data_IF_966501246061
#
_entry.id   IF_966501246061
#
_cell.length_a   1.000
_cell.length_b   1.000
_cell.length_c   1.000
_cell.angle_alpha   90.00
_cell.angle_beta   90.00
_cell.angle_gamma   90.00
#
_symmetry.space_group_name_H-M   'P 1'
#
loop_
_entity.id
_entity.type
_entity.pdbx_description
1 polymer ?
#
# COMPACT_ATOMS: atom_id res chain seq x y z
N UNK A 1 14.66 -14.28 -3.22
CA UNK A 1 13.13 -13.64 -2.87
C UNK A 1 12.00 -14.36 -2.56
N UNK A 2 11.31 -14.77 -1.92
CA UNK A 2 9.98 -15.29 -1.98
C UNK A 2 9.12 -14.48 -1.58
N UNK A 3 7.37 -14.77 -1.18
CA UNK A 3 6.41 -13.98 -1.17
C UNK A 3 5.92 -14.74 0.12
N UNK A 4 5.22 -13.52 1.21
CA UNK A 4 5.09 -14.50 2.04
C UNK A 4 4.15 -13.67 2.84
N UNK A 5 2.66 -14.45 3.51
CA UNK A 5 1.47 -13.77 3.89
C UNK A 5 1.51 -14.13 5.25
N UNK A 6 0.76 -13.30 6.08
CA UNK A 6 0.26 -13.98 7.28
C UNK A 6 -0.54 -14.35 7.50
N UNK A 7 -0.40 -15.80 8.62
CA UNK A 7 -1.61 -16.66 8.21
C UNK A 7 -2.04 -16.33 9.87
N UNK A 8 -3.23 -15.89 9.77
CA UNK A 8 -4.02 -15.06 11.31
C UNK A 8 -4.86 -16.45 11.99
N UNK A 9 -5.21 -17.31 11.54
CA UNK A 9 -5.65 -18.36 12.04
C UNK A 9 -4.70 -19.23 13.33
N UNK A 10 -3.29 -19.40 12.40
CA UNK A 10 -2.16 -19.91 12.78
C UNK A 10 -1.28 -19.04 13.18
N UNK A 11 -1.34 -17.93 13.52
CA UNK A 11 -0.46 -16.43 13.67
C UNK A 11 1.27 -16.76 13.13
N UNK A 12 1.12 -16.74 12.13
CA UNK A 12 2.48 -16.75 11.55
C UNK A 12 2.89 -16.26 9.69
N UNK A 13 4.14 -16.20 9.73
CA UNK A 13 4.12 -15.98 8.37
C UNK A 13 4.64 -17.11 7.51
N UNK A 14 3.75 -17.57 6.83
CA UNK A 14 3.81 -18.58 5.38
C UNK A 14 4.04 -18.07 4.18
N UNK A 15 5.32 -18.86 3.09
CA UNK A 15 5.38 -18.94 2.04
C UNK A 15 4.54 -19.55 1.17
N UNK A 16 3.43 -20.25 1.78
CA UNK A 16 2.46 -21.07 0.52
C UNK A 16 0.95 -20.13 0.70
N UNK A 17 0.13 -20.12 -0.50
CA UNK A 17 -1.20 -19.98 -0.58
C UNK A 17 -2.25 -20.74 0.04
N UNK A 18 -2.00 -22.28 0.49
CA UNK A 18 -2.87 -22.65 1.17
C UNK A 18 -2.38 -22.77 2.75
N UNK A 19 -3.17 -23.44 3.84
CA UNK A 19 -2.94 -24.39 4.45
C UNK A 19 -1.08 -24.71 4.86
N UNK A 20 -0.53 -24.86 6.10
CA UNK A 20 0.67 -25.24 5.62
C UNK A 20 0.39 -27.04 6.10
N UNK A 21 -1.00 -27.55 6.55
CA UNK A 21 -0.63 -28.67 6.35
C UNK A 21 -1.46 -29.35 4.86
N UNK A 22 -2.18 -28.48 4.14
CA UNK A 22 -2.44 -29.19 2.97
C UNK A 22 -1.61 -29.01 2.09
N UNK A 23 -0.46 -28.37 2.33
CA UNK A 23 0.72 -27.89 1.97
C UNK A 23 1.66 -29.28 1.93
N UNK A 24 1.90 -29.29 3.03
CA UNK A 24 2.83 -31.19 3.58
C UNK A 24 2.31 -31.85 3.13
N UNK A 25 0.79 -32.36 2.83
CA UNK A 25 0.07 -33.28 2.40
C UNK A 25 0.14 -33.66 1.06
N UNK A 26 0.59 -32.21 0.42
CA UNK A 26 1.24 -32.66 -1.51
C UNK A 26 1.70 -31.46 -1.74
N UNK A 27 2.83 -31.45 -1.57
CA UNK A 27 4.04 -30.61 -1.86
C UNK A 27 4.39 -30.32 -3.13
N UNK A 28 3.66 -29.30 -4.16
CA UNK A 28 3.39 -28.85 -5.25
C UNK A 28 4.53 -27.38 -5.02
N UNK A 29 4.80 -26.75 -6.41
CA UNK A 29 5.74 -25.76 -6.73
C UNK A 29 4.25 -24.47 -6.39
N UNK A 30 3.01 -24.73 -6.99
CA UNK A 30 1.84 -23.11 -6.80
C UNK A 30 1.03 -23.72 -5.75
N UNK A 31 1.53 -23.98 -4.76
CA UNK A 31 1.48 -23.63 -3.63
C UNK A 31 1.77 -22.39 -2.97
N UNK A 32 3.28 -22.39 -3.60
CA UNK A 32 3.87 -21.32 -3.01
C UNK A 32 3.20 -20.00 -3.34
N UNK A 33 3.32 -18.68 -2.71
CA UNK A 33 2.89 -17.49 -2.91
C UNK A 33 3.76 -16.82 -3.90
N UNK A 34 4.85 -17.00 -4.28
CA UNK A 34 5.31 -16.52 -5.35
C UNK A 34 5.55 -17.00 -6.84
N UNK A 35 4.85 -18.07 -6.49
CA UNK A 35 5.08 -19.29 -8.26
C UNK A 35 4.19 -18.50 -9.06
N UNK A 36 4.54 -17.90 -10.05
CA UNK A 36 4.07 -18.22 -11.44
C UNK A 36 3.97 -16.31 -11.58
N UNK A 37 4.71 -15.60 -10.66
CA UNK A 37 4.51 -14.23 -10.91
C UNK A 37 5.14 -13.78 -11.72
N UNK A 38 4.67 -12.78 -12.29
CA UNK A 38 5.95 -12.18 -13.43
C UNK A 38 6.82 -11.47 -12.81
N UNK A 39 8.68 -11.80 -13.31
CA UNK A 39 9.93 -11.26 -13.40
C UNK A 39 9.72 -9.90 -14.27
N UNK A 40 10.36 -8.63 -13.93
CA UNK A 40 10.57 -7.98 -14.68
C UNK A 40 11.89 -7.30 -14.60
N UNK A 41 12.72 -6.54 -15.37
CA UNK A 41 14.25 -6.13 -15.23
C UNK A 41 14.43 -4.87 -14.82
N UNK A 42 15.12 -4.98 -13.57
CA UNK A 42 15.73 -4.13 -12.62
C UNK A 42 15.94 -2.89 -13.43
N UNK A 43 16.90 -2.70 -14.38
CA UNK A 43 17.80 -2.29 -14.88
C UNK A 43 17.70 -2.75 -16.80
N UNK A 44 18.45 -1.33 -17.65
CA UNK A 44 18.18 -1.82 -18.97
C UNK A 44 19.53 -2.72 -19.16
N UNK A 45 19.91 -3.17 -20.31
CA UNK A 45 20.77 -4.21 -20.38
C UNK A 45 20.79 -4.92 -22.13
N UNK A 46 21.73 -5.79 -21.94
CA UNK A 46 21.99 -7.32 -22.98
C UNK A 46 21.90 -8.21 -21.71
N UNK A 47 21.23 -9.38 -22.90
CA UNK A 47 21.17 -10.95 -22.61
C UNK A 47 22.75 -11.44 -23.07
N UNK A 48 23.58 -11.56 -21.94
CA UNK A 48 25.04 -11.97 -22.37
C UNK A 48 25.20 -13.60 -21.78
N UNK A 49 24.06 -14.48 -21.27
CA UNK A 49 23.47 -15.57 -21.20
C UNK A 49 22.46 -16.11 -20.74
N UNK A 50 21.99 -17.15 -20.79
CA UNK A 50 21.15 -17.60 -20.81
C UNK A 50 20.53 -18.65 -21.23
N UNK A 51 19.57 -19.53 -20.36
CA UNK A 51 18.82 -20.56 -20.33
C UNK A 51 17.50 -20.71 -20.23
N UNK A 52 16.11 -21.31 -21.19
CA UNK A 52 15.03 -21.14 -20.83
C UNK A 52 14.15 -22.51 -21.41
N UNK A 53 14.21 -23.48 -21.06
CA UNK A 53 13.56 -24.74 -21.20
C UNK A 53 14.06 -25.74 -20.12
N UNK A 54 15.00 -25.07 -19.33
CA UNK A 54 14.66 -26.33 -17.66
C UNK A 54 14.10 -27.00 -17.74
N UNK A 55 13.88 -28.01 -17.01
CA UNK A 55 12.53 -28.67 -16.59
C UNK A 55 12.65 -28.09 -15.14
N UNK A 56 11.18 -27.87 -14.40
CA UNK A 56 11.23 -27.85 -13.09
C UNK A 56 11.68 -28.46 -12.15
N UNK A 57 12.10 -28.64 -11.16
CA UNK A 57 12.21 -29.60 -9.75
C UNK A 57 10.83 -29.96 -9.57
N UNK A 58 11.15 -31.75 -9.22
CA UNK A 58 9.69 -32.09 -8.71
C UNK A 58 8.42 -31.63 -8.11
N UNK A 59 9.65 -31.49 -6.63
CA UNK A 59 8.91 -30.20 -5.85
C UNK A 59 9.51 -29.08 -4.81
N UNK A 60 9.28 -28.91 -3.84
CA UNK A 60 10.34 -27.87 -3.45
C UNK A 60 10.62 -29.05 -1.94
N UNK A 61 11.85 -28.74 -1.22
CA UNK A 61 12.31 -29.13 -0.48
C UNK A 61 11.39 -29.31 0.71
N UNK A 62 11.37 -30.30 1.42
CA UNK A 62 10.55 -30.63 2.83
C UNK A 62 11.43 -30.90 3.77
N UNK A 63 11.28 -31.03 4.76
CA UNK A 63 11.82 -30.71 6.20
C UNK A 63 12.00 -32.52 6.17
N UNK A 64 13.39 -32.81 6.65
CA UNK A 64 13.42 -34.55 6.30
C UNK A 64 13.87 -35.07 5.37
N UNK A 65 14.29 -34.38 4.51
CA UNK A 65 14.79 -34.65 2.71
C UNK A 65 16.15 -34.61 2.98
N UNK A 66 16.41 -36.31 2.48
CA UNK A 66 17.89 -36.44 2.36
C UNK A 66 19.14 -35.59 1.82
N UNK A 67 19.71 -35.07 1.98
CA UNK A 67 20.94 -34.06 1.28
C UNK A 67 22.16 -34.59 0.51
N UNK A 68 21.80 -36.10 0.62
CA UNK A 68 22.46 -37.31 -0.03
C UNK A 68 21.54 -37.53 -1.56
N UNK A 69 20.63 -37.59 -1.84
CA UNK A 69 19.55 -38.49 -2.78
C UNK A 69 18.81 -36.72 -3.43
N UNK A 70 18.99 -36.12 -2.77
CA UNK A 70 18.22 -34.83 -2.96
C UNK A 70 16.59 -34.82 -4.20
N UNK A 71 15.65 -35.57 -3.31
CA UNK A 71 14.72 -36.05 -4.34
C UNK A 71 13.46 -34.70 -4.84
N UNK A 72 14.00 -33.60 -4.04
CA UNK A 72 13.36 -32.98 -4.63
C UNK A 72 14.00 -31.96 -5.72
N UNK A 73 15.46 -32.38 -5.95
CA UNK A 73 15.70 -31.82 -7.47
C UNK A 73 15.66 -32.90 -8.70
N UNK A 74 15.23 -32.38 -9.65
CA UNK A 74 15.61 -33.10 -10.84
C UNK A 74 16.93 -33.71 -11.53
N UNK A 75 16.07 -34.56 -11.92
CA UNK A 75 17.77 -35.53 -12.67
C UNK A 75 18.86 -34.91 -13.27
N UNK A 76 18.37 -34.16 -14.39
CA UNK A 76 18.73 -33.54 -14.83
C UNK A 76 20.39 -32.39 -14.14
N UNK A 77 20.06 -31.57 -13.68
CA UNK A 77 20.76 -30.94 -12.19
C UNK A 77 21.23 -32.01 -11.63
N UNK A 78 21.27 -33.28 -10.80
CA UNK A 78 22.04 -34.11 -10.25
C UNK A 78 23.32 -34.65 -11.07
N UNK A 79 22.73 -34.62 -12.49
CA UNK A 79 23.79 -35.43 -12.98
C UNK A 79 24.82 -34.02 -14.15
N UNK A 80 24.21 -32.91 -13.82
CA UNK A 80 25.49 -32.19 -14.19
C UNK A 80 24.55 -31.68 -16.17
N UNK A 81 23.03 -31.79 -16.38
CA UNK A 81 22.71 -31.62 -17.31
C UNK A 81 22.41 -30.15 -18.04
N UNK A 82 21.94 -29.55 -16.47
CA UNK A 82 21.38 -28.16 -16.27
C UNK A 82 22.10 -26.80 -16.02
N UNK A 83 22.07 -26.24 -16.18
CA UNK A 83 22.18 -24.68 -15.31
C UNK A 83 22.13 -24.90 -13.41
N UNK A 84 22.88 -23.98 -12.68
CA UNK A 84 22.77 -24.54 -11.45
C UNK A 84 21.00 -23.13 -11.10
N UNK A 85 20.91 -22.49 -12.34
CA UNK A 85 20.17 -21.10 -11.91
C UNK A 85 19.34 -21.55 -13.00
N UNK A 86 19.28 -22.35 -13.43
CA UNK A 86 17.82 -23.45 -13.83
C UNK A 86 17.32 -22.25 -15.27
N UNK A 87 16.10 -22.17 -15.27
CA UNK A 87 15.39 -21.22 -16.38
C UNK A 87 16.38 -19.85 -16.06
N UNK A 88 17.35 -19.01 -16.41
CA UNK A 88 17.76 -17.60 -16.28
C UNK A 88 18.00 -17.02 -17.19
N UNK A 89 18.40 -15.73 -16.60
CA UNK A 89 19.57 -14.73 -17.59
C UNK A 89 20.25 -13.66 -16.85
N UNK A 90 21.03 -13.80 -18.00
CA UNK A 90 22.52 -12.93 -17.31
C UNK A 90 22.32 -11.68 -17.89
N UNK A 91 22.06 -10.61 -17.82
CA UNK A 91 22.16 -9.43 -18.06
C UNK A 91 23.18 -8.37 -18.01
N UNK A 92 23.83 -8.11 -19.03
CA UNK A 92 25.03 -7.18 -18.52
C UNK A 92 24.60 -5.26 -18.87
N UNK A 93 24.82 -5.04 -17.71
CA UNK A 93 24.50 -3.19 -17.60
C UNK A 93 25.56 -2.62 -18.34
N UNK A 94 25.39 -1.21 -18.66
CA UNK A 94 25.91 0.04 -19.54
C UNK A 94 27.73 0.09 -18.87
N UNK A 95 27.31 -0.40 -17.27
CA UNK A 95 28.78 0.20 -16.39
C UNK A 95 29.43 -1.59 -16.32
N UNK A 96 29.51 -2.24 -17.23
CA UNK A 96 29.87 -3.48 -16.79
C UNK A 96 29.73 -4.59 -15.83
N UNK A 97 28.29 -4.76 -15.14
CA UNK A 97 27.66 -5.56 -14.29
C UNK A 97 27.06 -6.07 -14.67
N UNK A 98 27.07 -7.40 -14.22
CA UNK A 98 26.24 -8.50 -14.47
C UNK A 98 24.89 -8.81 -13.52
N UNK A 99 23.87 -8.79 -13.66
CA UNK A 99 22.32 -9.15 -12.85
C UNK A 99 21.88 -10.42 -13.38
N UNK A 100 22.17 -11.36 -12.58
CA UNK A 100 21.50 -12.30 -13.12
C UNK A 100 20.27 -12.29 -12.46
N UNK A 101 19.21 -13.10 -12.95
CA UNK A 101 17.79 -13.98 -12.75
C UNK A 101 17.25 -15.48 -12.98
N UNK A 102 17.29 -15.70 -11.89
CA UNK A 102 17.49 -17.28 -12.18
C UNK A 102 15.66 -18.33 -11.32
N UNK A 103 16.01 -19.11 -11.44
CA UNK A 103 14.90 -20.05 -11.34
C UNK A 103 13.41 -20.33 -12.08
N UNK A 104 13.50 -19.30 -13.48
CA UNK A 104 12.29 -19.34 -14.05
C UNK A 104 11.51 -20.49 -14.43
N UNK A 105 10.07 -20.28 -14.68
CA UNK A 105 9.56 -21.73 -15.19
C UNK A 105 9.64 -21.98 -16.39
N UNK A 106 9.88 -23.08 -16.94
CA UNK A 106 10.01 -23.30 -18.16
C UNK A 106 9.68 -23.14 -19.42
N UNK A 107 9.79 -22.31 -20.57
CA UNK A 107 8.93 -21.86 -21.50
C UNK A 107 8.30 -20.42 -21.24
N UNK A 108 9.20 -20.05 -20.12
CA UNK A 108 8.40 -18.59 -19.91
C UNK A 108 9.14 -17.26 -20.50
N UNK A 109 10.61 -17.77 -20.62
CA UNK A 109 11.22 -16.79 -20.87
C UNK A 109 11.18 -16.72 -22.57
N UNK A 110 10.73 -15.57 -23.04
CA UNK A 110 10.90 -15.35 -24.82
C UNK A 110 11.84 -15.86 -25.15
N UNK A 111 12.07 -16.54 -26.60
CA UNK A 111 12.38 -17.13 -27.47
C UNK A 111 13.13 -15.38 -28.23
N UNK A 112 13.07 -14.56 -27.80
CA UNK A 112 13.81 -13.33 -28.62
C UNK A 112 14.54 -12.81 -27.75
N UNK A 113 14.44 -13.32 -26.08
CA UNK A 113 15.22 -12.80 -25.04
C UNK A 113 16.50 -13.96 -24.87
N UNK A 114 15.99 -15.57 -25.34
CA UNK A 114 16.96 -16.49 -25.12
C UNK A 114 16.58 -17.56 -26.44
N UNK A 115 18.17 -17.75 -26.87
CA UNK A 115 18.25 -18.38 -27.95
C UNK A 115 18.15 -20.07 -27.17
N UNK A 116 18.55 -20.32 -26.25
CA UNK A 116 19.54 -21.53 -25.14
C UNK A 116 18.03 -21.98 -24.97
N UNK A 117 17.63 -23.67 -26.13
CA UNK A 117 15.92 -23.89 -25.92
C UNK A 117 15.72 -25.21 -25.22
N UNK A 118 16.90 -25.68 -24.94
CA UNK A 118 17.10 -27.53 -24.86
C UNK A 118 16.81 -27.30 -23.92
N UNK A 119 16.12 -29.06 -23.37
CA UNK A 119 15.70 -29.54 -22.05
C UNK A 119 16.75 -29.67 -20.97
N UNK A 120 18.18 -30.12 -21.82
CA UNK A 120 19.46 -30.37 -21.09
C UNK A 120 20.63 -30.02 -21.81
N UNK A 121 21.36 -29.78 -21.16
CA UNK A 121 23.12 -29.59 -21.99
C UNK A 121 23.33 -30.89 -22.35
N UNK A 122 24.40 -30.60 -23.81
CA UNK A 122 24.84 -31.35 -24.80
C UNK A 122 25.47 -32.86 -23.79
N UNK A 123 26.58 -32.36 -23.22
CA UNK A 123 27.02 -33.63 -22.30
C UNK A 123 27.00 -32.61 -20.20
N UNK A 124 27.49 -33.49 -19.76
CA UNK A 124 27.44 -32.97 -18.02
C UNK A 124 28.60 -31.83 -18.47
N UNK A 125 28.38 -30.51 -17.39
CA UNK A 125 29.11 -30.05 -16.77
C UNK A 125 30.31 -30.24 -15.61
N UNK A 126 31.31 -31.11 -16.45
CA UNK A 126 32.79 -31.36 -15.18
C UNK A 126 33.31 -29.89 -14.43
N UNK A 127 34.07 -29.61 -14.49
CA UNK A 127 34.79 -28.31 -13.56
C UNK A 127 34.82 -27.17 -14.71
N UNK A 128 33.74 -27.11 -15.61
CA UNK A 128 33.66 -25.98 -16.43
C UNK A 128 32.54 -24.96 -15.80
N UNK A 129 32.77 -23.34 -16.78
CA UNK A 129 31.90 -22.76 -15.85
C UNK A 129 30.82 -22.83 -16.87
N UNK A 130 29.82 -22.99 -15.85
CA UNK A 130 28.73 -22.39 -16.46
C UNK A 130 28.23 -21.89 -18.11
N UNK A 131 28.78 -20.57 -18.14
CA UNK A 131 29.03 -19.96 -20.04
C UNK A 131 29.23 -20.86 -20.87
N UNK A 132 29.88 -21.98 -20.54
CA UNK A 132 29.91 -23.08 -21.41
C UNK A 132 28.66 -22.93 -22.88
N UNK A 133 27.40 -23.37 -22.32
CA UNK A 133 26.40 -23.56 -22.62
C UNK A 133 25.46 -22.69 -22.54
N UNK A 134 25.98 -21.57 -21.71
CA UNK A 134 24.53 -20.34 -21.26
C UNK A 134 25.26 -19.27 -22.08
N UNK A 135 26.03 -19.02 -22.66
CA UNK A 135 26.90 -17.73 -23.13
C UNK A 135 25.49 -17.59 -24.81
N UNK A 136 25.15 -16.03 -24.69
CA UNK A 136 24.59 -16.06 -25.73
C UNK A 136 25.28 -15.07 -26.52
N UNK A 137 25.59 -15.62 -27.94
CA UNK A 137 26.63 -14.67 -28.88
C UNK A 137 26.03 -13.65 -29.37
N UNK A 138 27.20 -12.67 -29.38
CA UNK A 138 26.84 -11.63 -29.65
C UNK A 138 25.71 -10.72 -30.73
N UNK A 139 25.64 -11.24 -31.58
CA UNK A 139 24.89 -10.87 -32.63
C UNK A 139 23.80 -11.59 -32.59
N UNK A 140 23.14 -12.12 -30.90
CA UNK A 140 22.39 -12.70 -30.79
C UNK A 140 21.71 -12.11 -29.32
N UNK A 141 22.02 -11.37 -28.32
CA UNK A 141 22.30 -10.56 -27.24
C UNK A 141 20.72 -9.50 -27.49
N UNK A 142 19.86 -9.78 -27.20
CA UNK A 142 18.78 -9.04 -26.90
C UNK A 142 19.02 -7.71 -25.82
N UNK A 143 18.47 -6.90 -26.32
CA UNK A 143 18.64 -5.72 -25.76
C UNK A 143 17.37 -5.69 -24.69
N UNK A 144 17.32 -5.32 -23.63
CA UNK A 144 16.16 -5.43 -22.83
C UNK A 144 16.19 -3.37 -21.93
N UNK A 145 14.83 -2.95 -21.57
CA UNK A 145 14.35 -2.27 -20.95
C UNK A 145 14.22 -2.05 -19.27
N UNK A 146 14.47 -0.91 -18.97
CA UNK A 146 14.16 -1.22 -17.69
C UNK A 146 12.43 -1.48 -17.21
N UNK A 147 12.03 -2.41 -16.13
CA UNK A 147 10.58 -2.73 -16.46
C UNK A 147 9.97 -3.57 -17.47
N UNK A 148 11.08 -4.09 -18.35
CA UNK A 148 10.80 -5.07 -19.40
C UNK A 148 10.08 -6.83 -18.56
N UNK A 149 8.98 -7.10 -19.11
CA UNK A 149 8.77 -8.58 -18.62
C UNK A 149 9.98 -9.51 -18.96
N UNK A 150 10.64 -10.24 -18.42
CA UNK A 150 11.52 -11.46 -18.43
C UNK A 150 10.95 -12.67 -18.33
N UNK A 151 10.02 -13.10 -17.55
CA UNK A 151 9.61 -14.34 -17.38
C UNK A 151 8.81 -14.82 -16.21
N UNK A 152 8.67 -15.84 -15.77
CA UNK A 152 7.87 -15.75 -14.66
C UNK A 152 8.58 -16.85 -13.41
N UNK A 153 8.66 -16.87 -12.06
CA UNK A 153 8.81 -17.28 -10.92
C UNK A 153 8.64 -18.93 -10.86
N UNK A 154 9.63 -19.74 -11.12
CA UNK A 154 9.33 -20.97 -10.68
C UNK A 154 10.44 -21.54 -9.71
N UNK A 155 10.97 -22.87 -9.72
CA UNK A 155 11.58 -23.85 -9.00
C UNK A 155 12.43 -24.48 -10.10
N UNK A 156 12.88 -24.09 -11.31
CA UNK A 156 14.30 -24.99 -12.13
C UNK A 156 15.73 -24.49 -11.59
N UNK A 157 16.37 -25.60 -11.49
CA UNK A 157 17.62 -24.96 -11.59
C UNK A 157 17.54 -25.65 -9.92
N UNK A 158 19.18 -25.34 -9.29
CA UNK A 158 19.96 -25.57 -8.42
C UNK A 158 18.85 -25.09 -6.41
N UNK A 159 17.51 -24.84 -6.60
CA UNK A 159 15.82 -24.37 -5.70
C UNK A 159 16.03 -25.36 -4.65
N UNK A 160 15.61 -24.89 -3.45
CA UNK A 160 14.38 -25.60 -2.74
C UNK A 160 13.38 -25.85 -2.92
N UNK A 161 12.66 -24.74 -3.36
CA UNK A 161 11.55 -23.89 -3.53
C UNK A 161 11.15 -22.96 -4.44
N UNK A 162 9.85 -22.40 -5.12
CA UNK A 162 9.65 -21.19 -5.51
C UNK A 162 9.88 -20.42 -5.14
N UNK A 163 11.22 -19.28 -6.08
CA UNK A 163 11.35 -18.16 -5.42
C UNK A 163 12.37 -17.64 -6.28
N UNK A 164 12.26 -16.06 -6.46
CA UNK A 164 13.02 -15.38 -7.02
C UNK A 164 15.02 -15.35 -7.18
N UNK A 165 15.71 -15.94 -7.40
CA UNK A 165 17.01 -15.76 -7.16
C UNK A 165 17.49 -14.21 -7.88
N UNK A 166 18.24 -13.58 -7.50
CA UNK A 166 18.79 -12.51 -7.94
C UNK A 166 19.76 -11.95 -7.57
N UNK A 167 21.15 -11.65 -8.27
CA UNK A 167 22.61 -11.11 -7.50
C UNK A 167 22.95 -10.06 -8.75
N UNK A 168 23.91 -9.12 -8.22
CA UNK A 168 24.85 -8.06 -8.72
C UNK A 168 25.88 -8.84 -8.37
N UNK A 169 27.02 -8.98 -9.98
CA UNK A 169 28.16 -8.68 -9.95
C UNK A 169 28.65 -7.69 -11.27
N UNK A 170 29.90 -7.29 -10.86
CA UNK A 170 30.99 -6.92 -11.45
C UNK A 170 31.30 -7.90 -12.51
N UNK A 171 32.81 -6.96 -13.23
CA UNK A 171 32.91 -7.52 -14.76
C UNK A 171 33.62 -8.80 -14.26
N UNK A 172 34.10 -8.85 -13.02
CA UNK A 172 35.37 -9.84 -12.47
C UNK A 172 34.38 -11.26 -11.60
N UNK A 173 33.21 -11.15 -11.55
CA UNK A 173 32.00 -11.84 -11.09
C UNK A 173 32.27 -12.16 -9.77
N UNK A 174 32.82 -10.85 -9.22
CA UNK A 174 32.77 -10.56 -7.31
C UNK A 174 30.97 -9.75 -7.26
N UNK A 175 31.05 -10.33 -6.50
CA UNK A 175 29.04 -10.20 -5.99
C UNK A 175 28.45 -8.30 -5.36
N UNK A 176 28.09 -7.52 -5.73
CA UNK A 176 27.65 -6.59 -5.41
C UNK A 176 26.24 -6.30 -5.14
N UNK A 177 26.20 -5.23 -4.26
CA UNK A 177 25.20 -4.61 -3.46
C UNK A 177 24.31 -4.29 -4.38
N UNK A 178 23.21 -4.34 -4.33
CA UNK A 178 21.90 -3.80 -5.12
C UNK A 178 21.38 -2.31 -4.15
N UNK A 179 21.35 -1.22 -4.15
CA UNK A 179 20.73 -0.09 -4.03
C UNK A 179 19.03 -0.04 -4.38
N UNK A 180 18.34 0.43 -3.52
CA UNK A 180 17.28 0.67 -4.26
C UNK A 180 16.42 1.83 -3.73
N UNK A 181 16.06 2.94 -4.75
CA UNK A 181 15.17 4.02 -4.38
C UNK A 181 14.31 3.80 -3.20
N UNK A 182 13.30 2.61 -3.29
CA UNK A 182 12.02 2.63 -2.44
C UNK A 182 12.28 1.58 -2.01
N UNK A 183 11.44 1.03 -0.77
CA UNK A 183 11.38 -0.14 -0.08
C UNK A 183 10.97 -0.15 1.58
N UNK A 184 10.19 -1.18 2.09
CA UNK A 184 9.95 -1.10 2.90
C UNK A 184 10.38 -2.42 3.65
N UNK A 185 11.47 -2.50 4.82
CA UNK A 185 11.88 -3.88 5.30
C UNK A 185 11.56 -3.93 7.07
N UNK A 186 11.09 -5.00 7.37
CA UNK A 186 10.59 -5.20 8.73
C UNK A 186 11.66 -7.16 8.69
N UNK A 187 11.74 -7.23 10.40
CA UNK A 187 12.47 -8.62 10.79
C UNK A 187 11.90 -9.33 10.50
N UNK A 188 11.30 -10.34 10.15
CA UNK A 188 10.19 -11.64 10.23
C UNK A 188 10.66 -11.98 11.66
N UNK A 189 8.96 -11.98 11.95
CA UNK A 189 8.38 -11.80 13.75
C UNK A 189 7.08 -12.99 13.34
N UNK A 190 7.06 -13.97 13.80
CA UNK A 190 5.54 -14.57 13.41
C UNK A 190 4.54 -14.08 14.95
N UNK A 191 4.99 -13.52 15.58
CA UNK A 191 3.97 -13.21 16.55
C UNK A 191 3.47 -11.50 16.27
N UNK A 192 4.31 -11.17 15.08
CA UNK A 192 3.89 -9.80 14.51
C UNK A 192 3.34 -9.77 13.45
N UNK A 193 1.76 -9.77 13.29
CA UNK A 193 1.53 -9.33 11.86
C UNK A 193 1.39 -8.25 11.08
N UNK A 194 1.57 -7.04 12.04
CA UNK A 194 2.31 -5.58 11.70
C UNK A 194 3.82 -5.55 12.30
N UNK A 195 4.35 -5.59 11.77
CA UNK A 195 5.87 -5.18 12.23
C UNK A 195 6.49 -3.85 12.13
N UNK A 196 6.75 -3.68 12.78
CA UNK A 196 7.78 -2.38 12.44
C UNK A 196 8.27 -2.25 11.29
N UNK A 197 7.71 -1.49 10.32
CA UNK A 197 8.60 -1.24 9.00
C UNK A 197 9.28 -0.04 8.62
N UNK A 198 10.93 -0.63 8.61
CA UNK A 198 11.84 1.15 8.64
C UNK A 198 12.00 0.79 6.67
N UNK A 199 12.22 1.97 6.51
CA UNK A 199 12.28 2.78 5.09
C UNK A 199 13.48 2.59 4.42
N UNK A 200 13.97 1.66 3.76
CA UNK A 200 15.55 1.66 3.25
C UNK A 200 15.94 2.46 1.76
N UNK A 201 14.79 3.42 1.48
CA UNK A 201 15.13 4.33 0.31
C UNK A 201 16.27 4.66 -0.04
N UNK A 202 17.34 4.98 -1.20
CA UNK A 202 18.87 5.37 -1.01
C UNK A 202 19.57 4.29 -0.77
N UNK A 203 19.05 3.42 0.09
CA UNK A 203 20.12 2.34 0.31
C UNK A 203 19.86 0.71 -0.48
N UNK A 204 20.60 -0.08 0.42
CA UNK A 204 20.71 -1.69 0.38
C UNK A 204 19.36 -2.24 1.52
N UNK A 205 18.93 -3.21 1.11
CA UNK A 205 18.14 -4.05 1.95
C UNK A 205 18.93 -4.22 3.34
N UNK A 206 18.48 -4.15 4.22
CA UNK A 206 18.92 -4.65 6.06
C UNK A 206 19.85 -6.20 6.03
N UNK A 207 21.02 -6.24 6.07
CA UNK A 207 21.33 -7.41 6.32
C UNK A 207 20.49 -8.54 7.11
N UNK A 208 20.34 -9.76 6.61
CA UNK A 208 19.80 -10.89 7.16
C UNK A 208 18.47 -11.01 6.52
N UNK A 209 17.60 -12.12 7.76
CA UNK A 209 16.42 -12.54 6.72
C UNK A 209 15.56 -11.28 7.22
N UNK A 210 14.89 -10.51 6.29
CA UNK A 210 13.90 -9.79 5.99
C UNK A 210 12.49 -10.13 5.02
N UNK A 211 11.37 -9.14 5.98
CA UNK A 211 10.09 -9.30 5.35
C UNK A 211 10.54 -8.05 4.18
N UNK A 212 10.10 -7.76 3.22
CA UNK A 212 9.97 -6.48 2.06
C UNK A 212 8.67 -6.16 1.73
N UNK A 213 8.52 -4.84 2.28
CA UNK A 213 7.27 -3.97 1.46
C UNK A 213 7.70 -3.55 0.36
N UNK A 214 7.32 -4.09 -0.99
CA UNK A 214 7.88 -3.37 -1.96
C UNK A 214 6.92 -2.14 -2.44
N UNK A 215 7.51 -1.10 -2.87
CA UNK A 215 6.50 0.18 -3.63
C UNK A 215 5.05 -0.61 -4.41
N UNK A 216 4.31 0.13 -4.05
CA UNK A 216 2.85 0.07 -4.77
C UNK A 216 2.57 0.71 -5.93
N UNK A 217 2.23 0.32 -6.98
CA UNK A 217 1.40 1.47 -7.94
C UNK A 217 -0.17 1.30 -7.90
N UNK A 218 -0.54 2.67 -7.44
CA UNK A 218 -1.62 3.02 -7.19
C UNK A 218 -2.11 3.49 -8.73
N UNK A 219 -3.49 3.79 -9.10
CA UNK A 219 -4.16 4.68 -9.90
C UNK A 219 -4.44 6.06 -9.92
N UNK A 220 -5.49 6.23 -9.79
CA UNK A 220 -6.08 7.56 -9.04
C UNK A 220 -5.95 8.19 -8.20
N UNK A 221 -6.29 6.78 -6.81
CA UNK A 221 -5.91 6.54 -5.67
C UNK A 221 -5.96 5.21 -5.12
N UNK A 222 -6.07 5.40 -3.67
CA UNK A 222 -5.85 3.92 -2.61
C UNK A 222 -6.93 4.42 -1.53
N UNK A 223 -7.71 3.71 -1.70
CA UNK A 223 -8.96 3.74 -0.76
C UNK A 223 -8.52 2.56 0.17
N UNK A 224 -8.93 2.82 1.55
CA UNK A 224 -9.19 1.94 2.74
C UNK A 224 -10.29 2.26 3.71
N UNK A 225 -10.99 1.60 4.36
CA UNK A 225 -11.94 1.81 5.06
C UNK A 225 -11.72 0.66 6.29
N UNK A 226 -12.04 0.67 7.49
CA UNK A 226 -11.60 -0.34 8.51
C UNK A 226 -10.33 -0.67 9.16
N UNK A 227 -9.72 -0.22 8.98
CA UNK A 227 -8.19 0.02 8.95
C UNK A 227 -7.95 -0.47 10.37
N UNK A 228 -7.53 -1.00 11.44
CA UNK A 228 -7.08 -0.75 12.66
C UNK A 228 -6.13 -0.51 13.01
N UNK A 229 -6.22 0.56 14.10
CA UNK A 229 -5.05 1.53 14.43
C UNK A 229 -3.78 1.05 14.38
N UNK A 230 -2.96 -0.31 15.02
CA UNK A 230 -2.23 -1.17 14.88
C UNK A 230 -1.63 -1.41 13.73
N UNK A 231 -2.60 -1.31 12.52
CA UNK A 231 -1.84 -1.49 10.99
C UNK A 231 -1.71 -0.13 10.56
N UNK A 232 -2.08 0.97 11.00
CA UNK A 232 -2.04 2.29 10.05
C UNK A 232 -1.17 2.53 9.74
N UNK A 233 0.06 2.95 11.06
CA UNK A 233 1.30 3.42 10.73
C UNK A 233 2.40 2.52 9.52
N UNK A 234 2.06 1.60 9.35
CA UNK A 234 2.93 0.91 8.41
C UNK A 234 2.61 0.95 7.35
N UNK A 235 1.09 1.13 6.90
CA UNK A 235 0.29 1.52 5.50
C UNK A 235 0.78 2.70 4.97
N UNK A 236 0.72 3.80 6.19
CA UNK A 236 0.81 5.19 6.26
C UNK A 236 2.47 5.24 5.77
N UNK A 237 2.87 4.75 6.19
CA UNK A 237 5.12 5.13 5.95
C UNK A 237 4.77 4.19 4.04
N UNK A 238 4.49 3.18 3.68
CA UNK A 238 4.14 2.41 2.73
C UNK A 238 3.77 3.39 1.66
N UNK A 239 2.76 3.41 1.36
CA UNK A 239 1.79 4.65 0.82
C UNK A 239 2.68 6.03 0.50
N UNK A 240 3.34 6.49 1.41
CA UNK A 240 4.33 7.52 1.28
C UNK A 240 5.48 6.98 0.91
N UNK A 241 6.03 6.05 1.04
CA UNK A 241 7.15 5.43 0.40
C UNK A 241 6.76 5.35 -0.95
N UNK A 242 5.77 4.91 -1.46
CA UNK A 242 5.10 4.60 -2.47
C UNK A 242 5.08 5.63 -3.69
N UNK A 243 4.74 6.71 -2.97
CA UNK A 243 5.05 8.38 -3.96
C UNK A 243 3.31 8.48 -3.19
N UNK A 244 2.59 8.65 -2.94
CA UNK A 244 1.32 8.95 -2.65
C UNK A 244 1.67 9.65 -1.52
N UNK A 245 0.68 10.61 -1.39
CA UNK A 245 0.21 11.80 -0.35
C UNK A 245 -1.62 11.08 0.03
N UNK A 246 -1.65 11.39 1.63
CA UNK A 246 -2.65 11.54 2.35
C UNK A 246 -3.88 12.78 1.33
N UNK A 247 -5.20 12.20 1.21
CA UNK A 247 -6.13 13.04 0.98
C UNK A 247 -7.55 13.29 1.82
N UNK A 248 -7.56 12.10 2.66
CA UNK A 248 -8.49 12.18 3.68
C UNK A 248 -7.91 10.63 4.84
N UNK A 249 -8.25 11.53 6.34
CA UNK A 249 -7.95 10.36 6.94
C UNK A 249 -9.85 10.79 7.77
N UNK A 250 -9.63 9.60 8.18
CA UNK A 250 -11.11 9.34 9.66
C UNK A 250 -10.74 8.74 10.51
N UNK A 251 -10.73 8.65 11.90
CA UNK A 251 -10.42 8.21 12.63
C UNK A 251 -12.35 8.07 13.13
N UNK A 252 -11.80 6.43 13.99
CA UNK A 252 -13.07 6.52 14.55
C UNK A 252 -12.85 5.16 15.53
N UNK A 253 -14.22 4.52 16.80
CA UNK A 253 -14.27 3.48 17.42
C UNK A 253 -15.57 2.57 17.57
N UNK A 254 -15.27 1.46 17.09
CA UNK A 254 -15.89 0.51 17.26
C UNK A 254 -15.33 -0.08 18.45
N UNK A 255 -16.72 -0.78 19.39
CA UNK A 255 -16.32 -1.70 20.70
C UNK A 255 -15.41 -1.41 21.44
N UNK A 256 -14.85 -0.43 21.46
CA UNK A 256 -13.43 0.42 22.03
C UNK A 256 -12.66 0.60 21.04
N UNK A 257 -12.43 -0.34 20.16
CA UNK A 257 -11.41 -0.37 19.56
C UNK A 257 -11.38 0.80 18.23
N UNK A 258 -9.75 1.36 18.45
CA UNK A 258 -10.03 2.30 17.52
C UNK A 258 -9.26 1.96 16.05
N UNK A 259 -9.79 2.53 14.91
CA UNK A 259 -9.65 2.48 13.88
C UNK A 259 -9.35 3.57 12.53
N UNK A 260 -9.08 3.76 11.36
CA UNK A 260 -8.76 4.23 10.52
C UNK A 260 -9.67 4.18 9.17
N UNK A 261 -10.09 5.24 8.49
CA UNK A 261 -10.31 5.64 6.83
C UNK A 261 -9.63 6.55 6.68
N UNK A 262 -9.04 6.19 4.93
CA UNK A 262 -8.15 6.90 4.34
C UNK A 262 -8.28 6.96 3.04
N UNK A 263 -8.07 8.07 2.52
CA UNK A 263 -7.86 8.18 0.81
C UNK A 263 -6.63 8.78 0.41
N UNK A 264 -5.85 8.11 -0.26
CA UNK A 264 -4.62 8.64 -0.99
C UNK A 264 -4.70 8.55 -2.31
N UNK A 265 -3.76 9.76 -2.77
CA UNK A 265 -3.51 9.84 -4.10
C UNK A 265 -2.24 10.21 -4.72
N UNK A 266 -1.91 10.34 -6.05
CA UNK A 266 -0.66 10.86 -6.39
C UNK A 266 -0.04 11.36 -5.85
N UNK A 267 1.10 11.59 -5.28
CA UNK A 267 2.07 13.11 -4.26
C UNK A 267 2.13 13.81 -5.85
N UNK A 268 1.71 15.30 -5.47
CA UNK A 268 2.02 16.25 -6.82
C UNK A 268 2.63 17.36 -6.20
N UNK A 269 2.70 17.57 -4.88
CA UNK A 269 3.21 18.46 -4.09
C UNK A 269 4.10 17.88 -3.21
N UNK A 270 4.85 18.64 -2.02
CA UNK A 270 5.42 18.92 -1.05
C UNK A 270 4.50 18.77 0.02
N UNK A 271 4.30 17.46 0.87
CA UNK A 271 3.15 17.46 1.87
C UNK A 271 3.91 17.37 3.49
N UNK A 272 3.08 16.86 4.51
CA UNK A 272 3.57 16.60 5.81
C UNK A 272 1.96 15.63 6.39
N UNK A 273 2.11 14.54 7.22
CA UNK A 273 0.65 14.61 7.45
C UNK A 273 1.15 13.60 8.61
N UNK A 274 0.25 13.83 10.21
CA UNK A 274 -0.24 13.28 10.92
C UNK A 274 -1.36 12.53 11.52
N UNK A 275 -1.56 11.55 12.33
CA UNK A 275 -2.79 10.86 12.39
C UNK A 275 -2.55 10.64 13.92
N UNK A 276 -3.65 10.46 14.82
CA UNK A 276 -3.68 9.70 16.21
C UNK A 276 -2.99 10.88 17.42
N UNK A 277 -2.62 11.92 16.91
CA UNK A 277 -2.08 13.22 17.78
C UNK A 277 -2.41 13.02 19.26
N UNK A 278 -1.89 13.06 20.29
CA UNK A 278 -2.40 14.13 21.66
C UNK A 278 -2.53 15.50 20.81
N UNK A 279 -3.78 16.26 21.39
CA UNK A 279 -3.76 17.56 21.61
C UNK A 279 -2.25 18.80 21.60
N UNK A 280 -1.72 18.74 22.60
CA UNK A 280 -0.19 19.19 23.02
C UNK A 280 0.80 18.32 21.63
N UNK A 281 0.88 17.59 21.37
CA UNK A 281 1.47 16.51 20.23
C UNK A 281 1.05 17.43 18.74
N UNK A 282 -0.35 17.67 18.01
CA UNK A 282 -0.94 17.82 16.91
C UNK A 282 -0.50 19.44 17.39
N UNK A 283 -0.55 20.17 18.00
CA UNK A 283 -0.33 21.34 18.47
C UNK A 283 1.48 21.57 18.27
N UNK A 284 2.43 21.40 18.10
CA UNK A 284 3.86 20.82 17.97
C UNK A 284 3.86 21.13 16.33
N UNK A 285 3.37 19.76 15.77
CA UNK A 285 3.73 19.48 14.69
C UNK A 285 3.01 20.31 13.50
N UNK A 286 1.16 20.83 14.12
CA UNK A 286 0.91 22.18 13.40
C UNK A 286 2.20 23.45 13.18
N UNK A 287 2.57 24.09 14.52
CA UNK A 287 3.77 25.28 14.14
C UNK A 287 4.65 25.15 13.36
N UNK A 288 5.37 23.70 13.90
CA UNK A 288 6.21 23.08 12.63
C UNK A 288 6.14 22.80 11.57
N UNK A 289 5.07 22.69 10.98
CA UNK A 289 4.49 22.82 9.58
C UNK A 289 4.35 23.94 8.78
N UNK A 290 3.64 24.89 10.10
CA UNK A 290 3.36 26.55 9.46
C UNK A 290 4.83 27.12 9.54
N UNK A 291 5.98 26.68 10.65
CA UNK A 291 7.29 27.84 10.24
C UNK A 291 7.91 27.55 8.94
N UNK A 292 7.61 25.83 8.36
CA UNK A 292 7.95 25.23 7.17
C UNK A 292 7.38 25.85 5.76
N UNK A 293 5.74 26.61 5.91
CA UNK A 293 5.38 27.39 5.29
C UNK A 293 4.64 26.17 4.19
N UNK A 294 4.35 25.12 5.02
CA UNK A 294 2.86 24.07 4.72
C UNK A 294 1.33 24.78 5.04
N UNK A 295 0.57 24.12 4.35
CA UNK A 295 -1.09 25.13 5.03
C UNK A 295 -1.49 23.46 5.63
N UNK A 296 -2.35 23.06 6.45
CA UNK A 296 -3.56 22.74 6.77
C UNK A 296 -4.55 22.28 5.62
N UNK A 297 -5.32 21.24 5.33
CA UNK A 297 -6.09 20.85 4.11
C UNK A 297 -6.83 20.22 4.65
N UNK A 298 -6.79 19.50 5.50
CA UNK A 298 -7.33 18.42 6.26
C UNK A 298 -7.00 18.61 7.99
N UNK A 299 -8.06 18.38 8.87
CA UNK A 299 -7.97 18.36 10.05
C UNK A 299 -8.94 17.19 10.58
N UNK A 300 -8.82 16.34 11.34
CA UNK A 300 -9.74 15.54 11.81
C UNK A 300 -9.72 15.53 13.70
N UNK A 301 -10.56 14.97 14.36
CA UNK A 301 -10.66 14.75 15.66
C UNK A 301 -11.71 13.78 15.88
N UNK A 302 -11.04 12.52 16.85
CA UNK A 302 -11.57 11.63 17.22
C UNK A 302 -11.47 10.74 18.68
N UNK A 303 -12.68 10.40 19.73
CA UNK A 303 -12.70 9.76 20.60
C UNK A 303 -11.48 8.19 21.06
N UNK A 304 -10.88 8.49 21.78
CA UNK A 304 -10.10 7.29 22.00
C UNK A 304 -10.33 6.89 23.68
N UNK A 305 -10.23 5.49 24.00
CA UNK A 305 -10.12 4.89 25.29
C UNK A 305 -8.79 5.80 26.20
N UNK A 306 -7.85 6.55 25.29
CA UNK A 306 -7.19 7.48 25.83
C UNK A 306 -6.88 8.99 25.60
N UNK A 307 -8.64 9.35 25.64
CA UNK A 307 -8.59 11.00 25.18
C UNK A 307 -8.69 11.01 23.82
N UNK A 308 -9.45 12.39 23.29
CA UNK A 308 -9.09 12.78 22.15
C UNK A 308 -8.18 12.56 20.85
N UNK A 309 -8.00 12.19 19.93
CA UNK A 309 -7.05 12.42 18.85
C UNK A 309 -7.27 12.86 17.38
N UNK A 310 -6.51 13.73 17.54
CA UNK A 310 -6.36 14.52 16.12
C UNK A 310 -5.11 13.67 14.80
N UNK A 311 -5.99 14.50 14.10
CA UNK A 311 -5.07 13.61 12.39
C UNK A 311 -5.32 15.36 11.98
N UNK A 312 -3.98 15.72 10.81
CA UNK A 312 -3.83 16.97 10.11
C UNK A 312 -3.25 16.22 9.06
N UNK A 313 -3.58 16.86 7.49
CA UNK A 313 -2.96 16.99 6.25
C UNK A 313 -2.54 18.25 5.94
N UNK A 314 -0.95 18.14 5.74
CA UNK A 314 -0.73 19.67 5.11
C UNK A 314 -0.17 19.62 3.87
N UNK A 315 0.07 20.36 2.96
CA UNK A 315 0.32 21.01 1.59
C UNK A 315 1.06 21.56 1.86
N UNK A 316 2.42 22.19 0.73
CA UNK A 316 3.12 23.02 0.52
C UNK A 316 2.67 24.03 -0.43
N UNK A 317 1.50 24.64 -0.01
CA UNK A 317 1.42 25.63 -0.66
C UNK A 317 0.80 27.01 -0.45
N UNK A 318 0.11 28.31 -1.19
CA UNK A 318 -0.32 29.60 -0.33
C UNK A 318 -1.61 29.27 -0.44
N UNK A 319 -2.38 29.09 0.89
CA UNK A 319 -3.27 29.72 1.17
C UNK A 319 -3.85 29.98 2.37
N UNK A 320 -4.96 31.01 2.66
CA UNK A 320 -5.02 31.34 3.85
C UNK A 320 -5.77 30.28 4.49
N UNK A 321 -5.74 30.11 5.81
CA UNK A 321 -6.66 29.53 6.89
C UNK A 321 -6.76 30.07 7.84
N UNK A 322 -7.92 29.37 8.47
CA UNK A 322 -8.55 29.74 9.75
C UNK A 322 -8.49 27.99 10.33
N UNK A 323 -7.77 28.02 11.25
CA UNK A 323 -7.77 26.17 12.08
C UNK A 323 -7.58 26.46 13.25
N UNK A 324 -8.54 25.27 14.51
CA UNK A 324 -8.48 25.05 15.71
C UNK A 324 -9.17 24.10 16.21
N UNK A 325 -8.56 23.67 17.51
CA UNK A 325 -9.18 22.29 18.02
C UNK A 325 -9.42 22.61 19.76
N UNK A 326 -10.04 21.35 20.21
CA UNK A 326 -10.80 21.71 21.51
C UNK A 326 -11.83 22.80 22.10
N UNK A 327 -12.16 23.10 21.10
CA UNK A 327 -13.46 24.65 20.99
C UNK A 327 -14.20 23.82 21.82
N UNK A 328 -15.23 24.86 22.79
CA UNK A 328 -16.93 24.92 23.17
C UNK A 328 -17.34 24.76 21.62
N UNK A 329 -18.71 24.86 22.08
CA UNK A 329 -19.72 25.52 20.94
C UNK A 329 -19.41 26.63 21.03
N UNK A 330 -19.67 27.39 21.88
CA UNK A 330 -19.10 28.66 21.97
C UNK A 330 -18.04 29.46 20.88
N UNK A 331 -16.92 28.90 21.22
CA UNK A 331 -15.90 28.92 20.54
C UNK A 331 -15.88 28.37 19.13
N UNK A 332 -16.84 27.16 19.04
CA UNK A 332 -16.85 27.49 17.23
C UNK A 332 -17.54 28.13 16.84
N UNK A 333 -18.50 28.57 16.94
CA UNK A 333 -18.92 29.77 16.91
C UNK A 333 -18.64 31.40 16.27
N UNK A 334 -17.89 31.49 17.33
CA UNK A 334 -16.70 32.87 17.30
C UNK A 334 -16.29 32.58 16.20
N UNK A 335 -14.87 31.52 16.30
CA UNK A 335 -14.36 31.14 14.74
C UNK A 335 -15.02 30.81 13.22
N UNK A 336 -15.89 30.46 13.64
CA UNK A 336 -16.92 30.57 12.27
C UNK A 336 -17.73 32.05 12.09
N UNK A 337 -18.02 33.03 12.81
CA UNK A 337 -17.96 34.36 12.76
C UNK A 337 -16.79 34.73 12.06
N UNK A 338 -15.70 34.79 12.92
CA UNK A 338 -14.36 34.93 11.98
C UNK A 338 -14.17 34.38 10.72
N UNK A 339 -14.59 33.07 10.56
CA UNK A 339 -14.52 32.72 9.39
C UNK A 339 -15.25 33.98 8.45
N UNK A 340 -16.26 33.81 8.40
CA UNK A 340 -17.22 34.48 7.41
C UNK A 340 -16.70 35.98 7.36
N UNK A 341 -15.98 36.46 8.37
CA UNK A 341 -15.53 37.79 8.02
C UNK A 341 -13.98 37.62 7.51
N UNK A 342 -13.57 37.08 7.35
CA UNK A 342 -12.25 36.83 6.72
C UNK A 342 -12.99 36.21 5.18
N UNK A 343 -13.87 36.21 5.10
CA UNK A 343 -14.27 35.34 3.30
C UNK A 343 -13.85 33.97 3.59
N UNK A 344 -13.76 33.11 4.41
CA UNK A 344 -13.51 31.89 4.18
C UNK A 344 -14.56 31.01 4.55
N UNK A 345 -14.61 29.64 3.48
CA UNK A 345 -15.84 28.52 3.72
C UNK A 345 -14.84 27.42 4.88
N UNK A 346 -15.83 26.41 5.18
CA UNK A 346 -15.73 25.70 6.16
C UNK A 346 -15.34 24.02 5.01
N UNK A 347 -13.68 23.97 5.53
CA UNK A 347 -13.43 22.51 4.97
C UNK A 347 -13.76 21.60 5.86
N UNK A 348 -13.61 21.48 7.23
CA UNK A 348 -14.22 20.38 8.08
C UNK A 348 -14.50 20.56 9.26
N UNK A 349 -15.58 20.48 10.18
CA UNK A 349 -15.77 20.45 11.39
C UNK A 349 -16.41 19.55 12.30
N UNK A 350 -15.12 18.32 12.58
CA UNK A 350 -15.68 17.19 13.86
C UNK A 350 -15.44 18.08 14.94
N UNK A 351 -16.45 16.77 15.66
CA UNK A 351 -16.70 16.80 16.88
C UNK A 351 -16.61 15.60 17.54
N UNK A 352 -16.19 15.90 18.92
CA UNK A 352 -15.79 14.38 19.53
C UNK A 352 -16.88 14.65 20.85
N UNK A 353 -17.48 13.60 22.09
CA UNK A 353 -17.73 13.72 23.26
C UNK A 353 -16.71 13.60 24.07
N UNK A 354 -16.46 14.88 25.27
CA UNK A 354 -14.98 14.73 25.70
C UNK A 354 -15.06 14.90 26.91
N UNK A 355 -15.30 14.34 27.87
CA UNK A 355 -15.77 14.20 29.68
C UNK A 355 -17.45 15.08 29.71
N UNK A 356 -18.30 14.15 28.77
CA UNK A 356 -19.91 14.52 28.49
C UNK A 356 -19.82 16.31 27.99
N UNK A 357 -19.15 16.76 27.40
CA UNK A 357 -19.23 17.85 26.48
C UNK A 357 -18.35 18.03 24.79
N UNK A 358 -19.16 18.28 24.36
CA UNK A 358 -18.86 18.61 22.89
C UNK A 358 -17.47 19.39 22.52
N UNK A 359 -16.13 18.97 21.91
CA UNK A 359 -15.51 19.60 21.56
C UNK A 359 -15.65 19.95 20.11
N UNK A 360 -15.15 20.66 19.72
CA UNK A 360 -15.04 20.90 17.67
C UNK A 360 -13.75 20.97 17.61
N UNK A 361 -13.54 20.74 16.90
CA UNK A 361 -12.27 20.99 15.63
C UNK A 361 -12.22 21.81 14.05
N UNK A 362 -11.93 22.65 14.05
CA UNK A 362 -12.43 23.60 12.86
C UNK A 362 -11.57 23.71 11.66
N UNK A 363 -11.38 23.61 10.35
CA UNK A 363 -10.78 24.41 9.10
C UNK A 363 -11.32 25.32 8.60
N UNK A 364 -11.14 26.48 8.21
CA UNK A 364 -11.79 26.99 7.13
C UNK A 364 -10.09 27.29 6.43
N UNK A 365 -11.03 27.24 5.30
CA UNK A 365 -9.72 28.09 3.96
C UNK A 365 -10.11 29.20 2.78
N UNK A 366 -9.64 30.13 2.59
CA UNK A 366 -10.60 31.33 1.56
C UNK A 366 -10.47 30.69 0.09
N UNK A 367 -11.40 29.83 0.23
CA UNK A 367 -11.86 29.22 -1.31
C UNK A 367 -13.26 29.34 -1.71
N UNK A 368 -13.30 30.17 -2.83
CA UNK A 368 -14.68 29.84 -3.11
C UNK A 368 -15.05 29.26 -3.85
N UNK A 369 -16.65 28.30 -3.01
CA UNK A 369 -17.23 27.56 -2.90
C UNK A 369 -19.14 27.85 -3.24
N UNK A 370 -19.03 29.02 -3.54
CA UNK A 370 -20.49 29.49 -3.18
C UNK A 370 -20.96 29.44 -1.94
N UNK A 371 -22.54 28.86 -2.15
CA UNK A 371 -23.04 28.77 -0.54
C UNK A 371 -22.73 27.85 0.06
N UNK A 372 -22.42 27.39 1.31
CA UNK A 372 -22.13 26.64 2.01
C UNK A 372 -23.29 26.63 3.32
N UNK A 373 -23.09 25.40 3.92
CA UNK A 373 -23.68 25.01 5.33
C UNK A 373 -23.19 24.04 6.28
N UNK A 374 -23.11 24.21 7.34
CA UNK A 374 -22.74 23.40 8.41
C UNK A 374 -23.87 22.81 9.40
N UNK A 375 -23.35 21.63 9.63
CA UNK A 375 -24.54 20.70 10.65
C UNK A 375 -23.45 19.96 11.55
N UNK A 376 -23.91 20.04 12.89
CA UNK A 376 -22.91 19.17 13.63
C UNK A 376 -23.17 18.64 14.63
N UNK A 377 -24.85 18.26 14.84
CA UNK A 377 -25.56 17.54 15.94
C UNK A 377 -26.85 17.17 14.94
N UNK A 378 -26.63 16.18 13.89
CA UNK A 378 -27.64 15.69 12.87
C UNK A 378 -27.85 13.77 13.63
N UNK A 379 -28.83 13.54 13.45
CA UNK A 379 -29.29 12.10 13.50
C UNK A 379 -29.11 11.69 12.38
N UNK A 380 -29.05 10.00 11.74
CA UNK A 380 -29.04 9.26 10.71
C UNK A 380 -30.32 10.06 9.94
N UNK A 381 -31.07 9.91 10.40
CA UNK A 381 -32.50 10.44 9.62
C UNK A 381 -32.40 12.06 9.29
N UNK A 382 -31.83 12.74 9.92
CA UNK A 382 -31.90 13.83 9.93
C UNK A 382 -30.76 14.36 8.70
N UNK A 383 -29.84 13.54 9.06
CA UNK A 383 -28.61 13.59 7.87
C UNK A 383 -29.08 13.09 6.69
N UNK A 384 -29.56 12.77 6.43
CA UNK A 384 -30.44 11.76 4.75
C UNK A 384 -31.00 12.97 4.65
N UNK A 385 -32.17 13.93 5.73
CA UNK A 385 -33.00 14.78 5.18
C UNK A 385 -32.14 16.19 4.65
N UNK A 386 -30.85 16.24 5.25
CA UNK A 386 -30.34 17.59 5.24
C UNK A 386 -29.67 17.05 3.38
N UNK A 387 -29.21 16.07 3.43
CA UNK A 387 -28.52 15.61 2.02
C UNK A 387 -29.67 15.96 0.80
N UNK A 388 -30.69 15.80 1.06
CA UNK A 388 -32.09 15.81 0.43
C UNK A 388 -32.33 17.15 0.03
N UNK A 389 -32.45 18.36 0.97
CA UNK A 389 -32.69 19.03 0.89
C UNK A 389 -31.49 20.66 0.71
N UNK A 390 -30.17 19.93 0.81
CA UNK A 390 -28.92 20.55 0.19
C UNK A 390 -28.77 20.29 -1.33
N UNK A 391 -29.24 18.54 -1.87
CA UNK A 391 -29.41 18.38 -3.42
C UNK A 391 -30.01 19.26 -3.84
N UNK A 392 -31.25 19.51 -3.31
CA UNK A 392 -32.18 20.61 -3.92
C UNK A 392 -31.97 21.87 -4.19
N UNK A 393 -31.03 22.28 -3.24
CA UNK A 393 -30.27 23.50 -3.46
C UNK A 393 -29.03 24.15 -3.92
N UNK A 394 -28.97 23.13 -4.50
CA UNK A 394 -27.86 22.78 -5.39
C UNK A 394 -25.92 22.46 -4.76
N UNK A 395 -26.35 21.72 -3.42
CA UNK A 395 -24.91 22.40 -2.54
C UNK A 395 -24.44 20.25 -2.78
N UNK A 396 -23.44 20.03 -2.26
CA UNK A 396 -23.11 18.63 -2.20
C UNK A 396 -21.99 18.21 -1.01
N UNK A 397 -22.10 17.32 -0.43
CA UNK A 397 -21.57 16.91 0.67
C UNK A 397 -20.60 16.97 0.25
N UNK A 398 -19.14 17.63 1.44
CA UNK A 398 -17.61 18.19 1.14
C UNK A 398 -17.09 17.64 2.21
N UNK A 399 -18.02 17.07 3.61
CA UNK A 399 -17.26 16.69 4.40
C UNK A 399 -18.14 16.08 5.23
N UNK A 400 -17.72 14.91 6.14
CA UNK A 400 -18.68 13.77 6.43
C UNK A 400 -17.90 13.36 7.81
N UNK A 401 -18.45 13.31 9.06
CA UNK A 401 -17.79 12.37 10.23
C UNK A 401 -18.90 12.36 10.98
N UNK A 402 -18.70 11.26 12.41
CA UNK A 402 -19.85 10.93 12.91
C UNK A 402 -19.11 10.62 14.72
N UNK A 403 -19.70 11.06 15.35
CA UNK A 403 -19.98 10.64 17.04
C UNK A 403 -20.69 10.31 18.13
N UNK A 404 -20.36 9.87 19.15
CA UNK A 404 -21.76 9.55 20.10
C UNK A 404 -20.86 10.10 20.91
N UNK A 405 -22.09 11.06 21.56
CA UNK A 405 -22.71 12.16 22.29
C UNK A 405 -23.83 11.67 23.13
N UNK A 406 -23.97 11.46 24.65
CA UNK A 406 -25.01 10.58 25.21
C UNK A 406 -25.43 9.62 25.13
N UNK A 407 -25.22 8.76 24.87
CA UNK A 407 -25.50 7.47 23.77
C UNK A 407 -25.65 7.45 22.48
N UNK A 408 -25.90 8.62 21.82
CA UNK A 408 -26.61 8.88 20.89
C UNK A 408 -25.44 9.26 19.03
N UNK A 409 -25.61 8.49 18.49
CA UNK A 409 -24.94 8.82 17.10
C UNK A 409 -25.04 10.14 16.57
N UNK A 410 -24.30 10.55 16.35
CA UNK A 410 -24.08 12.46 16.03
C UNK A 410 -23.45 12.66 14.62
N UNK A 411 -24.03 12.67 13.74
CA UNK A 411 -23.27 13.38 12.46
C UNK A 411 -23.05 14.83 12.21
N UNK A 412 -21.90 15.25 11.71
CA UNK A 412 -21.40 15.94 11.26
C UNK A 412 -20.96 16.59 9.57
N UNK A 413 -21.62 17.52 9.27
CA UNK A 413 -21.53 17.71 7.79
C UNK A 413 -21.41 19.07 7.13
N UNK A 414 -20.83 19.45 6.37
CA UNK A 414 -20.71 19.96 5.94
C UNK A 414 -20.68 19.99 3.96
N UNK A 415 -21.32 21.29 3.38
CA UNK A 415 -22.23 21.42 2.57
C UNK A 415 -21.71 22.40 1.20
N UNK A 416 -21.45 22.43 0.29
CA UNK A 416 -21.17 23.60 -0.81
C UNK A 416 -21.40 23.42 -1.63
N UNK A 417 -21.38 24.44 -2.55
CA UNK A 417 -22.28 24.77 -3.94
C UNK A 417 -21.09 24.73 -5.17
N UNK A 418 -19.98 24.69 -4.98
CA UNK A 418 -18.95 24.28 -5.75
C UNK A 418 -17.84 23.64 -5.28
N UNK A 419 -16.94 22.77 -6.36
CA UNK A 419 -17.03 22.26 -7.46
C UNK A 419 -18.17 21.61 -7.85
N UNK A 420 -19.37 21.87 -9.04
CA UNK A 420 -20.42 20.88 -9.46
C UNK A 420 -20.00 20.07 -10.24
N UNK A 421 -19.74 18.79 -9.21
CA UNK A 421 -19.56 17.54 -10.29
C UNK A 421 -20.33 16.43 -9.48
N UNK A 422 -20.19 15.75 -10.77
CA UNK A 422 -21.70 14.34 -10.71
C UNK A 422 -21.35 13.66 -9.23
N UNK A 423 -21.66 13.52 -8.29
CA UNK A 423 -21.41 12.74 -7.05
C UNK A 423 -22.91 11.81 -6.57
N UNK A 424 -22.64 11.41 -5.49
CA UNK A 424 -22.81 10.41 -5.14
C UNK A 424 -22.46 9.82 -3.43
N UNK A 425 -23.47 9.69 -2.59
CA UNK A 425 -23.31 9.67 -1.10
C UNK A 425 -23.87 8.62 -1.02
N UNK A 426 -23.45 7.90 0.16
CA UNK A 426 -24.31 6.88 0.80
C UNK A 426 -23.54 6.47 2.49
N UNK A 427 -25.08 6.39 2.92
CA UNK A 427 -24.41 5.88 4.04
C UNK A 427 -24.74 4.89 5.18
N UNK A 428 -24.73 4.54 6.67
CA UNK A 428 -25.23 3.29 7.28
C UNK A 428 -24.56 2.36 6.43
N UNK A 429 -23.69 1.87 5.74
CA UNK A 429 -23.22 1.04 4.78
C UNK A 429 -22.20 -0.10 5.79
N UNK A 430 -22.81 -1.17 5.27
CA UNK A 430 -21.78 -2.55 6.27
C UNK A 430 -20.59 -2.08 5.59
N UNK A 431 -19.32 -2.93 5.81
CA UNK A 431 -17.97 -2.95 5.47
C UNK A 431 -18.36 -3.96 3.85
N UNK A 432 -19.54 -4.61 3.81
CA UNK A 432 -19.29 -5.09 2.17
C UNK A 432 -19.94 -4.37 1.43
N UNK A 433 -20.97 -3.99 2.22
CA UNK A 433 -21.82 -3.01 0.96
C UNK A 433 -21.27 -1.61 0.34
N UNK A 434 -19.95 -0.93 1.70
CA UNK A 434 -19.26 -0.05 0.92
C UNK A 434 -18.01 -0.51 0.05
N UNK A 435 -17.69 -1.52 0.18
CA UNK A 435 -16.75 -2.27 -0.34
C UNK A 435 -17.21 -2.52 -2.14
N UNK A 436 -18.43 -2.87 -2.45
CA UNK A 436 -19.40 -2.93 -3.65
C UNK A 436 -19.24 -1.46 -3.96
N UNK A 437 -20.38 -0.71 -3.38
CA UNK A 437 -20.31 0.74 -3.89
C UNK A 437 -18.50 1.32 -4.57
N UNK A 438 -17.74 0.89 -3.11
CA UNK A 438 -16.55 1.53 -4.25
C UNK A 438 -15.81 0.99 -5.11
N UNK A 439 -15.92 -0.09 -5.64
CA UNK A 439 -15.81 -1.28 -6.72
C UNK A 439 -16.97 -0.41 -8.06
N UNK A 440 -18.06 -0.57 -7.40
CA UNK A 440 -19.08 -0.34 -8.56
C UNK A 440 -18.77 1.33 -9.29
N UNK A 441 -18.13 2.27 -8.30
CA UNK A 441 -18.46 3.67 -8.53
C UNK A 441 -16.82 4.30 -8.60
N UNK A 442 -15.82 3.27 -8.61
CA UNK A 442 -14.68 3.22 -9.16
C UNK A 442 -14.72 2.91 -10.87
N UNK A 443 -15.47 1.10 -11.13
CA UNK A 443 -15.69 1.13 -12.36
C UNK A 443 -16.38 2.27 -13.41
N UNK A 444 -16.96 3.39 -13.03
CA UNK A 444 -17.95 4.12 -13.68
C UNK A 444 -16.78 5.60 -13.53
N UNK A 445 -15.94 5.43 -12.89
CA UNK A 445 -14.77 6.92 -12.92
C UNK A 445 -14.99 7.81 -11.89
N UNK A 446 -15.37 7.82 -11.10
CA UNK A 446 -15.75 8.37 -10.26
C UNK A 446 -14.39 7.92 -8.87
N UNK A 447 -13.96 9.12 -8.46
CA UNK A 447 -13.11 9.34 -7.18
C UNK A 447 -13.96 8.91 -5.97
N UNK A 448 -13.64 8.63 -4.75
CA UNK A 448 -13.90 8.51 -3.16
C UNK A 448 -13.45 10.38 -2.49
N UNK A 449 -14.28 10.66 -2.10
CA UNK A 449 -13.98 12.22 -1.32
C UNK A 449 -13.57 11.78 -0.11
N UNK A 450 -14.65 10.92 0.23
CA UNK A 450 -14.96 11.42 1.95
C UNK A 450 -15.47 9.72 1.86
N UNK A 451 -14.69 8.80 3.13
CA UNK A 451 -15.00 8.08 3.95
C UNK A 451 -14.80 8.42 5.55
N UNK A 452 -16.17 8.08 5.77
CA UNK A 452 -16.06 8.58 7.34
C UNK A 452 -17.23 6.86 7.99
N UNK A 453 -16.66 6.21 9.14
CA UNK A 453 -16.32 5.38 10.11
C UNK A 453 -17.74 6.07 11.07
N UNK A 454 -18.74 5.17 11.68
CA UNK A 454 -19.85 5.66 12.76
C UNK A 454 -19.55 5.08 14.04
N UNK A 455 -19.15 6.00 14.71
CA UNK A 455 -18.55 5.85 16.00
C UNK A 455 -19.16 5.44 16.82
N UNK A 456 -18.64 4.80 17.58
CA UNK A 456 -19.63 3.84 18.58
C UNK A 456 -20.91 2.88 18.55
N UNK A 457 -20.74 2.46 17.70
CA UNK A 457 -21.58 0.81 17.15
C UNK A 457 -20.62 -0.18 17.64
N UNK A 458 -21.37 -1.14 17.74
CA UNK A 458 -21.19 -1.93 18.28
C UNK A 458 -20.38 -3.12 16.95
N UNK A 459 -20.75 -2.86 15.36
CA UNK A 459 -20.25 -2.99 13.99
C UNK A 459 -19.96 -2.18 13.46
N UNK A 460 -19.09 -2.05 12.25
CA UNK A 460 -18.78 -1.14 11.51
C UNK A 460 -19.83 -1.09 10.56
N UNK A 461 -19.55 0.73 10.33
CA UNK A 461 -21.04 1.48 9.66
C UNK A 461 -20.14 2.65 8.72
N UNK A 462 -20.22 2.46 7.86
CA UNK A 462 -19.54 3.70 6.86
C UNK A 462 -20.84 4.65 6.25
N UNK A 463 -19.99 6.09 5.55
CA UNK A 463 -20.47 6.50 4.77
C UNK A 463 -19.14 6.86 3.48
N UNK A 464 -19.66 6.93 2.73
CA UNK A 464 -19.26 7.27 1.47
C UNK A 464 -19.54 8.30 0.70
N UNK A 465 -18.94 9.29 0.29
CA UNK A 465 -18.87 10.27 -1.06
C UNK A 465 -18.01 9.83 -1.74
N UNK A 466 -18.78 9.78 -3.01
CA UNK A 466 -17.64 9.67 -4.08
C UNK A 466 -18.37 10.99 -5.78
N UNK A 467 -17.35 11.88 -6.25
CA UNK A 467 -17.43 12.65 -7.10
C UNK A 467 -16.83 12.23 -8.44
N UNK A 468 -16.72 12.58 -9.37
CA UNK A 468 -16.59 12.87 -10.65
C UNK A 468 -16.99 14.30 -11.12
N UNK A 469 -15.75 14.42 -12.29
CA UNK A 469 -15.63 16.06 -12.98
C UNK A 469 -16.58 15.45 -14.55
#
# INVERSE_FOLDING_TARGET
>A
MGARRYDFDNSRWTSVNTTVADYNAAPTNDKFTIYNKSIYAMRAGKVVGCWRNAPENPRPKLSGDSETTKPWLHSNLKNGLMPGGGNMLWIEHDDGTRMLYAHMIPGTISSALCPNNDVAYPAPIGNNSEMKYVAVPEAQQAVISKGQYLGRVGNSGNSTGPHLHVHLQDSSGVGQLITFNRGMAAVPDDTKPYPVWTRFAGSTIPGGSQLIWAPRTVGSQYVRHGMAAVAMQGWFSHLADSGFKPAWFDGYTVNGSTFYNMVWKPANLAWRAYFGQSGASYQTVFNDAMDDGYVPVQVDSHQTGSGTRYSVIFEKKAMAFLARHGLTYQQHLDVMEQAKDLNMRPVNISVVSSGGERRYTTLYNQQNVGGWTVSSQLSAAAYQAKVTSEWDAGRRPIYLNSYVHDGNVNYTAVFAQAPVNSWVARHGHTSAQFQTSFNDFSAQGYLTDVVAGIDGEDVHRFAGLWSKN
#
